data_IF_645376951741
#
_entry.id   IF_645376951741
#
_cell.length_a   1.000
_cell.length_b   1.000
_cell.length_c   1.000
_cell.angle_alpha   90.00
_cell.angle_beta   90.00
_cell.angle_gamma   90.00
#
_symmetry.space_group_name_H-M   'P 1'
#
loop_
_entity.id
_entity.type
_entity.pdbx_description
1 polymer ?
#
# COMPACT_ATOMS: atom_id res chain seq x y z
N UNK A 1 23.08 -18.89 18.19
CA UNK A 1 22.33 -16.89 17.19
C UNK A 1 20.79 -17.06 17.41
N UNK A 2 20.47 -16.35 17.96
CA UNK A 2 18.92 -16.14 17.94
C UNK A 2 18.51 -15.12 17.43
N UNK A 3 17.81 -14.70 16.12
CA UNK A 3 17.11 -13.92 15.09
C UNK A 3 16.20 -13.62 16.42
N UNK A 4 16.01 -12.14 16.97
CA UNK A 4 15.09 -11.35 17.36
C UNK A 4 14.31 -11.00 16.34
N UNK A 5 12.92 -11.24 16.21
CA UNK A 5 11.89 -11.34 14.91
C UNK A 5 11.47 -9.58 16.08
N UNK A 6 11.72 -8.37 15.38
CA UNK A 6 11.13 -7.14 15.88
C UNK A 6 9.73 -6.64 15.70
N UNK A 7 9.02 -7.84 16.10
CA UNK A 7 7.80 -7.54 15.80
C UNK A 7 7.26 -6.12 16.24
N UNK A 8 7.58 -5.20 15.93
CA UNK A 8 6.31 -3.51 15.98
C UNK A 8 5.30 -3.84 16.09
N UNK A 9 4.68 -3.57 17.21
CA UNK A 9 3.19 -3.13 17.20
C UNK A 9 2.71 -2.30 16.71
N UNK A 10 2.22 -2.50 15.61
CA UNK A 10 1.52 -1.54 14.29
C UNK A 10 0.08 -1.00 15.02
N UNK A 11 0.12 0.29 15.65
CA UNK A 11 -0.43 0.76 16.50
C UNK A 11 -1.84 1.27 15.51
N UNK A 12 -2.68 0.91 15.03
CA UNK A 12 -3.78 1.56 14.29
C UNK A 12 -4.28 2.84 14.47
N UNK A 13 -3.64 4.22 13.81
CA UNK A 13 -4.11 5.67 14.25
C UNK A 13 -5.39 5.70 13.99
N UNK A 14 -6.73 6.05 14.30
CA UNK A 14 -7.61 6.29 13.85
C UNK A 14 -8.32 5.69 13.25
N UNK A 15 -10.16 6.03 14.07
CA UNK A 15 -11.55 5.45 12.85
C UNK A 15 -11.95 5.47 11.64
N UNK A 16 -10.19 5.67 10.71
CA UNK A 16 -10.97 5.59 9.30
C UNK A 16 -10.49 3.96 8.55
N UNK A 17 -11.51 3.24 8.23
CA UNK A 17 -11.18 1.91 7.49
C UNK A 17 -10.38 2.60 6.25
N UNK A 18 -9.32 2.52 6.22
CA UNK A 18 -8.23 2.73 4.96
C UNK A 18 -7.36 1.99 4.54
N UNK A 19 -7.66 0.95 3.72
CA UNK A 19 -6.59 0.16 3.14
C UNK A 19 -6.75 -0.27 1.81
N UNK A 20 -6.13 -0.65 1.17
CA UNK A 20 -6.17 -1.05 -0.33
C UNK A 20 -7.29 -2.39 -0.50
N UNK A 21 -8.07 -2.14 -1.52
CA UNK A 21 -8.89 -3.08 -1.98
C UNK A 21 -8.43 -4.69 -2.36
N UNK A 22 -8.84 -5.54 -2.16
CA UNK A 22 -8.67 -7.12 -2.57
C UNK A 22 -8.15 -6.85 -4.44
N UNK A 23 -7.56 -7.69 -4.49
CA UNK A 23 -7.11 -7.70 -6.22
C UNK A 23 -6.08 -6.35 -6.54
N UNK A 24 -5.98 -5.17 -5.69
CA UNK A 24 -4.92 -3.88 -5.75
C UNK A 24 -3.35 -5.00 -6.25
N UNK A 25 -3.04 -4.66 -6.89
CA UNK A 25 -1.25 -5.04 -7.52
C UNK A 25 -0.23 -4.32 -7.11
N UNK A 26 0.79 -5.01 -5.80
CA UNK A 26 1.62 -4.06 -5.69
C UNK A 26 2.92 -4.30 -6.24
N UNK A 27 3.95 -3.86 -6.36
CA UNK A 27 4.93 -3.75 -7.02
C UNK A 27 6.27 -4.42 -5.81
N UNK A 28 6.70 -5.46 -5.88
CA UNK A 28 7.93 -5.85 -4.96
C UNK A 28 8.66 -6.03 -5.90
N UNK A 29 10.08 -6.39 -4.97
CA UNK A 29 11.38 -7.41 -5.57
C UNK A 29 11.14 -8.61 -6.04
N UNK A 30 10.24 -9.10 -5.73
CA UNK A 30 9.87 -10.37 -6.13
C UNK A 30 8.81 -10.31 -7.44
N UNK A 31 8.39 -9.00 -8.16
CA UNK A 31 7.76 -8.78 -8.94
C UNK A 31 6.17 -8.14 -8.91
N UNK A 32 5.36 -8.48 -9.71
CA UNK A 32 3.81 -7.99 -9.18
C UNK A 32 3.12 -8.50 -7.96
N UNK A 33 2.75 -8.69 -7.26
CA UNK A 33 2.12 -8.96 -6.22
C UNK A 33 0.50 -8.50 -5.80
N UNK A 34 -0.59 -9.56 -5.59
CA UNK A 34 -1.44 -9.02 -5.41
C UNK A 34 -1.70 -8.30 -3.85
N UNK A 35 -2.48 -7.70 -3.20
CA UNK A 35 -2.07 -7.08 -1.65
C UNK A 35 -2.53 -8.54 -0.57
N UNK A 36 -3.22 -9.38 -1.33
CA UNK A 36 -3.84 -10.59 -0.60
C UNK A 36 -2.86 -11.53 -0.36
N UNK A 37 -1.82 -10.94 -1.03
CA UNK A 37 -0.24 -12.36 -1.27
C UNK A 37 0.55 -11.61 -0.57
N UNK A 38 0.82 -10.46 -0.02
CA UNK A 38 2.01 -9.74 0.30
C UNK A 38 2.05 -10.34 1.80
N UNK A 39 3.51 -10.53 1.82
CA UNK A 39 4.15 -10.71 3.32
C UNK A 39 4.59 -10.40 4.15
N UNK A 40 4.28 -10.05 5.43
CA UNK A 40 5.30 -9.30 6.30
C UNK A 40 7.22 -10.07 6.01
N UNK A 41 7.86 -8.62 5.57
CA UNK A 41 8.96 -8.96 5.21
C UNK A 41 9.08 -8.65 3.57
N UNK A 42 7.94 -8.90 2.86
CA UNK A 42 8.50 -8.66 1.52
C UNK A 42 8.44 -6.84 1.11
N UNK A 43 9.58 -6.67 0.28
CA UNK A 43 10.50 -5.76 0.04
C UNK A 43 9.17 -5.06 -1.16
N UNK A 44 8.58 -3.95 -0.75
CA UNK A 44 7.61 -3.04 -2.11
C UNK A 44 8.20 -1.63 -2.23
N UNK A 45 8.53 -1.71 -3.28
CA UNK A 45 8.99 -0.87 -4.37
C UNK A 45 8.27 0.78 -3.74
N UNK A 46 8.67 1.76 -3.03
CA UNK A 46 8.72 2.72 -3.10
C UNK A 46 8.70 3.95 -3.90
N UNK A 47 7.81 4.78 -4.58
CA UNK A 47 8.45 5.95 -5.53
C UNK A 47 9.47 6.88 -4.88
N UNK A 48 9.69 6.81 -3.54
CA UNK A 48 10.90 7.94 -3.18
C UNK A 48 12.48 7.29 -2.34
N UNK A 49 12.02 5.64 -1.70
CA UNK A 49 12.83 5.66 -0.66
C UNK A 49 13.48 4.01 -1.31
N UNK A 50 12.98 3.76 -2.46
CA UNK A 50 13.27 2.31 -3.17
C UNK A 50 12.82 1.24 -2.56
N UNK A 51 13.30 -0.09 -2.66
CA UNK A 51 12.99 -0.95 -1.69
C UNK A 51 12.17 -1.21 -0.41
N UNK A 52 11.34 -0.83 0.40
CA UNK A 52 10.94 -0.88 1.82
C UNK A 52 10.88 -2.60 2.19
N UNK A 53 10.92 -2.42 3.31
CA UNK A 53 10.15 -3.91 4.08
C UNK A 53 8.68 -3.58 4.69
N UNK A 54 8.21 -4.82 3.86
CA UNK A 54 6.48 -4.51 5.09
C UNK A 54 6.81 -4.78 6.35
N UNK A 55 6.30 -4.10 7.09
CA UNK A 55 6.16 -4.14 9.03
C UNK A 55 5.36 -4.80 9.67
N UNK A 56 4.01 -4.78 8.58
CA UNK A 56 2.80 -5.75 9.12
C UNK A 56 1.59 -5.22 8.29
N UNK A 57 0.66 -6.46 8.61
CA UNK A 57 -0.69 -6.31 7.74
C UNK A 57 -1.88 -6.51 8.66
N UNK A 58 -2.45 -6.10 8.47
CA UNK A 58 -4.29 -5.70 8.50
C UNK A 58 -5.05 -6.02 7.74
N UNK A 59 -5.64 -7.26 7.84
CA UNK A 59 -6.76 -7.49 6.87
C UNK A 59 -8.36 -7.04 7.72
N UNK A 60 -9.39 -6.22 7.16
CA UNK A 60 -10.82 -6.04 7.43
C UNK A 60 -11.40 -5.99 6.27
N UNK A 61 -12.83 -6.51 6.87
CA UNK A 61 -13.80 -6.57 5.63
C UNK A 61 -14.96 -5.15 6.06
N UNK A 62 -15.00 -4.60 4.72
CA UNK A 62 -15.84 -3.20 4.58
C UNK A 62 -16.37 -2.44 3.16
N UNK A 63 -17.45 -1.70 3.38
CA UNK A 63 -17.36 -1.29 2.17
C UNK A 63 -16.13 -0.11 1.13
N UNK A 64 -16.37 -0.82 -0.01
CA UNK A 64 -15.19 0.12 -1.15
C UNK A 64 -16.12 1.40 -0.62
N UNK A 65 -14.44 2.65 -0.88
CA UNK A 65 -15.33 3.71 -1.31
C UNK A 65 -14.99 4.28 -2.47
N UNK A 66 -15.92 4.87 -3.53
CA UNK A 66 -15.80 4.78 -4.14
C UNK A 66 -15.34 6.74 -4.64
N UNK A 67 -14.36 6.36 -5.38
CA UNK A 67 -13.11 8.22 -5.35
C UNK A 67 -13.37 8.51 -7.17
N UNK A 68 -14.47 9.39 -7.26
CA UNK A 68 -14.57 10.19 -8.41
C UNK A 68 -13.40 10.33 -8.86
N UNK A 69 -13.21 10.52 -10.00
CA UNK A 69 -11.93 10.77 -11.12
C UNK A 69 -11.93 11.68 -11.38
N UNK A 70 -12.95 13.22 -10.60
CA UNK A 70 -12.82 14.47 -10.35
C UNK A 70 -12.68 14.69 -9.07
N UNK A 71 -13.39 14.09 -7.59
CA UNK A 71 -13.29 14.40 -6.39
C UNK A 71 -11.77 14.97 -5.75
N UNK A 72 -10.76 14.83 -6.24
CA UNK A 72 -9.70 15.69 -5.88
C UNK A 72 -9.34 16.94 -6.37
N UNK A 73 -10.71 17.58 -7.35
CA UNK A 73 -10.67 18.83 -7.65
C UNK A 73 -9.01 19.00 -8.55
N UNK A 74 -9.37 20.89 -8.13
CA UNK A 74 -8.34 21.30 -9.50
C UNK A 74 -6.76 21.05 -8.24
N UNK A 75 -7.28 20.72 -7.43
CA UNK A 75 -5.68 20.26 -6.51
C UNK A 75 -5.34 18.52 -6.41
N UNK A 76 -5.47 18.53 -7.81
CA UNK A 76 -5.24 17.02 -8.20
C UNK A 76 -3.23 17.22 -7.19
N UNK A 77 -3.00 15.74 -6.31
CA UNK A 77 -1.85 15.59 -6.60
C UNK A 77 -0.62 16.12 -7.29
N UNK A 78 -0.02 16.56 -7.59
CA UNK A 78 0.93 16.51 -8.82
C UNK A 78 1.74 15.75 -8.97
N UNK A 79 2.08 15.03 -8.03
CA UNK A 79 2.74 13.53 -7.95
C UNK A 79 1.83 12.57 -7.60
N UNK A 80 1.12 12.25 -7.29
CA UNK A 80 0.17 11.12 -6.24
C UNK A 80 -0.72 10.36 -7.39
N UNK A 81 -0.45 10.42 -8.82
CA UNK A 81 -1.62 10.28 -9.61
C UNK A 81 -0.46 9.14 -10.72
N UNK A 82 -0.58 7.63 -10.44
CA UNK A 82 0.45 7.49 -11.99
C UNK A 82 -0.54 7.78 -13.13
N UNK A 83 0.31 8.48 -14.03
CA UNK A 83 0.14 9.22 -15.30
C UNK A 83 0.26 8.12 -15.98
N UNK A 84 -0.25 6.35 -16.50
CA UNK A 84 0.42 6.30 -17.71
C UNK A 84 -0.36 7.01 -18.99
N UNK A 85 0.90 6.78 -19.69
CA UNK A 85 1.09 7.47 -21.38
C UNK A 85 0.86 9.09 -21.19
N UNK A 86 1.92 9.33 -21.81
CA UNK A 86 2.15 10.14 -22.96
C UNK A 86 3.76 10.40 -23.60
N UNK A 87 3.54 9.82 -24.80
CA UNK A 87 4.58 9.69 -25.51
C UNK A 87 5.84 10.97 -25.73
#
# INVERSE_FOLDING_TARGET
MTFQANTAEFKATSETNAGLARGTIVLTLRGEVAVEDLRVGDKVITRDVGAQPLRGLLQHTGESSIVEKHSFGTNRPARDMWNGMQD
#
